data_IF_521876559469
#
_entry.id   IF_521876559469
#
_cell.length_a   1.000
_cell.length_b   1.000
_cell.length_c   1.000
_cell.angle_alpha   90.00
_cell.angle_beta   90.00
_cell.angle_gamma   90.00
#
_symmetry.space_group_name_H-M   'P 1'
#
loop_
_entity.id
_entity.type
_entity.pdbx_description
1 polymer ?
#
# COMPACT_ATOMS: atom_id res chain seq x y z
N UNK A 1 -4.60 11.28 -19.02
CA UNK A 1 -3.43 12.12 -18.48
C UNK A 1 -1.93 11.83 -18.65
N UNK A 2 -1.04 11.79 -19.78
CA UNK A 2 0.11 11.39 -19.39
C UNK A 2 1.15 11.98 -18.05
N UNK A 3 1.26 11.04 -16.87
CA UNK A 3 2.04 11.95 -16.03
C UNK A 3 3.54 11.65 -16.56
N UNK A 4 4.36 12.57 -16.28
CA UNK A 4 5.86 12.15 -15.77
C UNK A 4 6.86 11.89 -14.67
N UNK A 5 7.79 11.80 -14.70
CA UNK A 5 8.87 11.04 -14.01
C UNK A 5 9.26 12.44 -12.96
N UNK A 6 8.68 13.28 -13.17
CA UNK A 6 9.16 15.01 -12.38
C UNK A 6 7.69 15.08 -11.35
N UNK A 7 6.28 14.54 -11.31
CA UNK A 7 5.02 14.77 -11.16
C UNK A 7 5.37 14.05 -9.65
N UNK A 8 4.63 14.74 -8.91
CA UNK A 8 4.82 14.27 -7.33
C UNK A 8 3.81 13.29 -7.32
N UNK A 9 4.37 12.11 -6.41
CA UNK A 9 3.72 10.67 -5.94
C UNK A 9 2.20 11.16 -5.69
N UNK A 10 1.48 12.26 -5.08
CA UNK A 10 0.26 12.48 -4.63
C UNK A 10 -0.38 12.57 -6.23
N UNK A 11 -0.16 13.53 -6.75
CA UNK A 11 -0.66 13.60 -8.01
C UNK A 11 -0.92 11.85 -8.99
N UNK A 12 0.58 11.25 -8.82
CA UNK A 12 0.06 9.88 -9.00
C UNK A 12 -1.21 9.24 -8.76
N UNK A 13 -1.12 9.28 -7.35
CA UNK A 13 -1.84 9.04 -6.55
C UNK A 13 -3.98 9.32 -6.62
N UNK A 14 -3.91 10.75 -6.55
CA UNK A 14 -5.08 11.05 -6.78
C UNK A 14 -5.89 10.57 -8.42
N UNK A 15 -4.68 10.18 -9.79
CA UNK A 15 -5.17 9.81 -10.45
C UNK A 15 -5.40 8.28 -10.49
N UNK A 16 -5.40 7.82 -9.89
CA UNK A 16 -5.58 6.07 -9.42
C UNK A 16 -7.07 5.60 -8.99
N UNK A 17 -7.64 4.37 -9.54
CA UNK A 17 -8.59 3.99 -8.30
C UNK A 17 -7.71 2.36 -7.67
N UNK A 18 -6.95 1.78 -8.39
CA UNK A 18 -6.40 1.15 -7.88
C UNK A 18 -4.71 0.87 -7.83
N UNK A 19 -3.57 1.11 -6.66
CA UNK A 19 -2.42 0.67 -7.55
C UNK A 19 -1.68 -0.62 -7.75
N UNK A 20 -0.43 -0.65 -8.11
CA UNK A 20 -0.08 -1.78 -8.59
C UNK A 20 1.34 -1.61 -7.97
N UNK A 21 1.70 -2.54 -7.17
CA UNK A 21 3.10 -2.19 -6.78
C UNK A 21 3.84 -3.14 -6.17
N UNK A 22 5.60 -2.98 -6.50
CA UNK A 22 6.74 -3.95 -5.90
C UNK A 22 6.30 -4.50 -4.60
N UNK A 23 6.15 -5.15 -4.20
CA UNK A 23 6.63 -5.24 -2.29
C UNK A 23 7.46 -4.94 -1.50
N UNK A 24 8.20 -3.87 -1.63
CA UNK A 24 9.02 -3.70 -1.33
C UNK A 24 8.80 -2.57 0.15
N UNK A 25 8.93 -2.96 1.16
CA UNK A 25 8.22 -2.10 2.58
C UNK A 25 8.71 -1.18 2.52
N UNK A 26 9.41 -0.17 2.23
CA UNK A 26 9.49 1.34 1.89
C UNK A 26 8.20 1.73 0.79
N UNK A 27 8.30 1.31 -0.35
CA UNK A 27 6.77 1.36 -1.26
C UNK A 27 5.49 0.99 -1.01
N UNK A 28 5.51 -0.14 -0.46
CA UNK A 28 4.33 -0.59 -0.11
C UNK A 28 3.57 0.18 1.48
N UNK A 29 4.51 1.00 2.67
CA UNK A 29 3.98 1.57 3.08
C UNK A 29 3.97 3.27 2.58
N UNK A 30 4.54 3.43 1.78
CA UNK A 30 4.25 4.86 1.00
C UNK A 30 2.70 4.68 0.35
N UNK A 31 2.38 3.23 -0.01
CA UNK A 31 1.29 2.66 -1.05
C UNK A 31 0.29 2.83 -0.11
N UNK A 32 0.67 2.35 0.96
CA UNK A 32 -1.13 2.24 2.43
C UNK A 32 -0.94 3.47 2.85
N UNK A 33 -0.33 4.22 2.88
CA UNK A 33 -0.68 5.83 3.36
C UNK A 33 -1.18 6.81 2.74
N UNK A 34 -1.17 6.43 1.01
CA UNK A 34 -1.63 7.15 0.29
C UNK A 34 -3.17 6.72 0.16
N UNK A 35 -3.75 5.69 0.57
CA UNK A 35 -5.27 5.40 0.87
C UNK A 35 -6.21 4.80 -0.40
N UNK A 36 -5.19 4.61 -1.17
CA UNK A 36 -5.36 3.83 -2.82
C UNK A 36 -5.72 2.15 -2.62
N UNK A 37 -6.46 1.42 -2.77
CA UNK A 37 -6.54 0.61 -3.34
C UNK A 37 -5.02 -0.36 -3.45
N UNK A 38 -5.02 -1.21 -3.04
CA UNK A 38 -3.24 -2.08 -3.09
C UNK A 38 -2.99 -2.80 -3.73
N UNK A 39 -2.52 -3.74 -4.73
CA UNK A 39 -2.55 -4.55 -5.27
C UNK A 39 -0.41 -5.23 -5.50
N UNK A 40 -0.32 -6.12 -4.26
CA UNK A 40 1.04 -6.41 -5.10
C UNK A 40 1.33 -7.18 -6.08
N UNK A 41 2.74 -6.76 -6.51
CA UNK A 41 3.40 -7.60 -7.75
C UNK A 41 3.82 -8.71 -7.30
N UNK A 42 3.92 -9.86 -8.04
CA UNK A 42 4.40 -11.27 -7.24
C UNK A 42 5.92 -10.89 -7.87
N UNK A 43 6.52 -11.30 -6.59
CA UNK A 43 8.05 -11.51 -6.19
C UNK A 43 8.42 -12.98 -6.14
N UNK A 44 9.90 -13.03 -6.76
CA UNK A 44 10.88 -13.80 -6.34
C UNK A 44 11.51 -13.52 -5.11
N UNK A 45 12.01 -12.29 -4.42
CA UNK A 45 13.11 -12.20 -3.41
C UNK A 45 11.35 -12.63 -2.01
N UNK A 46 12.55 -13.61 -1.20
CA UNK A 46 11.41 -14.03 -0.08
C UNK A 46 11.46 -13.10 1.31
N UNK A 47 11.91 -11.91 1.01
CA UNK A 47 11.91 -10.47 2.29
C UNK A 47 10.79 -9.88 1.71
N UNK A 48 10.79 -9.57 0.23
CA UNK A 48 9.16 -8.78 -0.48
C UNK A 48 8.33 -9.66 -0.25
N UNK A 49 8.36 -11.32 -0.66
CA UNK A 49 6.88 -12.01 -0.16
C UNK A 49 6.80 -11.98 1.12
N UNK A 50 7.64 -12.04 2.03
CA UNK A 50 6.80 -11.87 3.66
C UNK A 50 6.03 -10.45 3.37
N UNK A 51 6.86 -8.95 3.24
CA UNK A 51 6.41 -7.77 2.75
C UNK A 51 4.86 -7.95 2.97
N UNK A 52 4.74 -8.09 1.27
CA UNK A 52 3.28 -8.53 0.68
C UNK A 52 2.50 -9.56 1.46
N UNK A 53 2.50 -10.34 2.21
CA UNK A 53 2.30 -11.67 2.84
C UNK A 53 1.87 -10.20 4.36
N UNK A 54 2.30 -9.85 5.08
CA UNK A 54 2.08 -8.92 5.98
C UNK A 54 0.93 -8.19 6.11
N UNK A 55 1.08 -6.92 4.84
CA UNK A 55 0.07 -6.71 4.45
C UNK A 55 -1.41 -7.11 4.36
N UNK A 56 -0.85 -7.83 3.17
CA UNK A 56 -2.73 -8.87 3.24
C UNK A 56 -3.30 -9.50 4.28
N UNK A 57 -2.31 -9.89 5.32
CA UNK A 57 -2.83 -10.40 6.02
C UNK A 57 -3.42 -9.05 7.13
N UNK A 58 -3.44 -8.24 7.30
CA UNK A 58 -3.93 -6.60 7.61
C UNK A 58 -4.75 -6.40 6.57
N UNK A 59 -4.99 -7.13 5.41
CA UNK A 59 -5.85 -6.97 4.56
C UNK A 59 -5.89 -5.22 4.03
N UNK A 60 -4.59 -4.67 3.88
CA UNK A 60 -3.94 -3.28 3.48
C UNK A 60 -3.64 -3.47 2.10
N UNK A 61 -3.39 -4.73 1.70
CA UNK A 61 -2.95 -5.29 -0.11
C UNK A 61 -3.74 -6.69 -0.16
N UNK A 62 -3.78 -6.64 -1.88
CA UNK A 62 -3.93 -8.14 -2.18
C UNK A 62 -2.91 -8.93 -3.04
N UNK A 63 -2.51 -9.95 -2.46
CA UNK A 63 -1.61 -10.87 -2.90
C UNK A 63 -1.64 -11.25 -4.45
N UNK A 64 -1.03 -11.45 -5.20
CA UNK A 64 -0.97 -12.34 -6.77
C UNK A 64 0.03 -13.61 -6.70
N UNK A 65 -0.33 -14.29 -7.56
CA UNK A 65 0.57 -15.39 -7.93
C UNK A 65 1.49 -15.32 -8.93
N UNK A 66 0.98 -14.80 -10.12
CA UNK A 66 1.57 -13.74 -10.75
C UNK A 66 1.12 -12.61 -11.63
N UNK A 67 1.17 -11.89 -12.89
CA UNK A 67 0.84 -10.35 -13.38
C UNK A 67 -0.77 -10.38 -13.66
N UNK A 68 -1.01 -11.75 -14.89
CA UNK A 68 -2.26 -12.23 -15.25
C UNK A 68 -3.33 -12.28 -13.50
N UNK A 69 -2.95 -12.37 -12.94
CA UNK A 69 -4.09 -12.44 -11.94
C UNK A 69 -3.53 -10.85 -11.34
N UNK A 70 -2.37 -10.79 -11.09
CA UNK A 70 -2.55 -8.73 -10.43
C UNK A 70 -3.38 -7.94 -11.16
N UNK A 71 -3.02 -8.26 -12.94
CA UNK A 71 -3.75 -7.87 -13.75
C UNK A 71 -5.67 -7.36 -13.74
N UNK A 72 -6.20 -8.90 -13.23
CA UNK A 72 -7.34 -9.69 -13.08
C UNK A 72 -8.03 -8.97 -11.28
N UNK A 73 -7.34 -9.57 -10.66
CA UNK A 73 -7.19 -8.29 -9.48
C UNK A 73 -7.42 -6.78 -9.32
N UNK A 74 -6.39 -6.30 -10.14
CA UNK A 74 -6.60 -4.59 -9.85
C UNK A 74 -7.90 -4.39 -10.71
N UNK A 75 -8.21 -5.04 -12.13
CA UNK A 75 -9.74 -4.89 -12.76
C UNK A 75 -11.08 -4.78 -11.79
N UNK A 76 -11.03 -6.22 -10.83
CA UNK A 76 -11.88 -6.84 -9.89
C UNK A 76 -11.98 -5.77 -8.92
N UNK A 77 -10.78 -5.12 -8.45
CA UNK A 77 -10.53 -3.89 -7.11
C UNK A 77 -11.25 -2.83 -7.71
N UNK A 78 -10.95 -2.35 -8.38
CA UNK A 78 -11.40 -0.97 -9.03
C UNK A 78 -13.06 -0.91 -9.25
N UNK A 79 -13.65 -2.15 -9.69
CA UNK A 79 -14.98 -1.74 -9.75
C UNK A 79 -15.74 -2.61 -8.08
N UNK A 80 -15.44 -3.10 -7.45
CA UNK A 80 -15.88 -3.12 -5.79
C UNK A 80 -16.15 -2.36 -4.84
N UNK A 81 -16.53 -1.28 -5.28
CA UNK A 81 -16.75 0.26 -4.02
C UNK A 81 -16.40 -0.68 -2.90
N UNK A 82 -17.11 -1.72 -2.04
CA UNK A 82 -17.22 -2.30 -0.69
C UNK A 82 -15.52 -2.96 -0.71
N UNK A 83 -14.86 -3.12 -1.48
CA UNK A 83 -13.66 -3.82 -1.07
C UNK A 83 -12.81 -3.03 -0.97
N UNK A 84 -12.78 -1.79 -1.85
CA UNK A 84 -12.19 -0.42 -1.62
C UNK A 84 -11.82 0.37 -0.43
N UNK A 85 -13.32 0.43 -0.12
CA UNK A 85 -13.62 1.25 1.17
C UNK A 85 -13.08 0.17 2.15
N UNK A 86 -13.08 -1.16 2.62
CA UNK A 86 -12.64 -2.06 3.58
C UNK A 86 -11.40 -2.20 3.74
N UNK A 87 -10.27 -2.12 2.12
CA UNK A 87 -8.81 -1.62 2.08
C UNK A 87 -8.74 -0.70 2.54
N UNK A 88 -8.84 0.53 2.33
CA UNK A 88 -8.89 1.98 2.58
C UNK A 88 -9.10 2.32 4.17
N UNK A 89 -9.90 1.46 4.85
CA UNK A 89 -10.01 1.57 6.31
C UNK A 89 -8.88 0.74 7.24
N UNK A 90 -8.66 -0.44 6.33
CA UNK A 90 -7.44 -1.19 6.95
C UNK A 90 -6.19 0.29 6.87
N UNK A 91 -5.88 0.29 5.45
CA UNK A 91 -4.63 1.50 5.46
C UNK A 91 -4.69 2.32 6.54
N UNK A 92 -5.84 2.89 7.25
CA UNK A 92 -5.88 3.60 7.29
C UNK A 92 -5.67 3.74 9.44
N UNK A 93 -5.90 2.41 9.45
CA UNK A 93 -6.18 1.67 11.19
C UNK A 93 -4.96 1.16 11.35
N UNK A 94 -4.34 0.67 10.48
CA UNK A 94 -3.18 0.16 10.59
C UNK A 94 -1.69 0.58 10.22
N UNK A 95 -1.69 1.70 10.00
CA UNK A 95 -0.73 2.67 9.21
C UNK A 95 -0.66 3.61 10.35
N UNK A 96 0.84 3.98 10.72
CA UNK A 96 1.27 4.84 11.66
C UNK A 96 1.88 6.18 10.70
N UNK A 97 0.72 7.10 9.86
CA UNK A 97 1.26 8.30 9.17
C UNK A 97 2.67 9.07 10.58
N UNK A 98 2.40 9.07 11.61
CA UNK A 98 3.38 10.46 12.36
C UNK A 98 4.31 9.49 13.19
N UNK A 99 4.33 8.12 12.83
CA UNK A 99 5.09 7.34 13.40
C UNK A 99 6.97 8.04 13.52
N UNK A 100 7.37 9.03 12.89
CA UNK A 100 8.67 9.64 13.40
C UNK A 100 8.79 10.74 14.70
N UNK A 101 7.02 11.11 14.66
CA UNK A 101 6.81 12.15 15.72
C UNK A 101 6.49 11.41 17.47
N UNK A 102 6.00 10.26 16.67
CA UNK A 102 5.64 9.33 18.25
C UNK A 102 7.44 9.24 18.56
N UNK A 103 8.41 8.46 17.71
CA UNK A 103 9.63 7.72 18.02
C UNK A 103 10.51 9.07 18.92
N UNK A 104 10.40 10.79 18.51
CA UNK A 104 11.05 11.76 18.58
C UNK A 104 10.51 11.93 20.18
N UNK A 105 8.99 11.55 20.03
CA UNK A 105 7.96 12.42 21.39
C UNK A 105 8.53 10.99 22.30
N UNK A 106 8.82 10.16 22.02
CA UNK A 106 9.75 8.87 23.08
C UNK A 106 11.17 9.03 23.44
N UNK A 107 11.97 9.55 22.68
CA UNK A 107 13.51 10.13 23.02
C UNK A 107 13.83 11.31 24.07
N UNK A 108 12.21 12.41 23.64
CA UNK A 108 12.62 13.06 24.55
C UNK A 108 11.46 13.25 25.59
N UNK A 109 10.52 12.44 25.73
CA UNK A 109 9.96 12.27 26.98
C UNK A 109 10.02 11.49 27.91
N UNK A 110 11.25 10.69 27.68
CA UNK A 110 11.92 9.59 28.39
C UNK A 110 11.15 8.38 29.03
N UNK A 111 9.90 8.03 28.66
CA UNK A 111 9.14 7.26 29.10
C UNK A 111 9.54 5.83 28.57
N UNK A 112 10.25 4.95 29.20
CA UNK A 112 10.14 3.35 28.89
C UNK A 112 9.08 2.82 29.37
#
# INVERSE_FOLDING_TARGET
>A
MVLSGEDSHALYCAACDVMLCSPSGALSTRAALSDIPLVHLPTADSFEAQTACFFAAQGMSALTGNYDEAASLALSLAKDGEKQEQMRSRQQSESIADGAKHVVRFLHEGRL
#
